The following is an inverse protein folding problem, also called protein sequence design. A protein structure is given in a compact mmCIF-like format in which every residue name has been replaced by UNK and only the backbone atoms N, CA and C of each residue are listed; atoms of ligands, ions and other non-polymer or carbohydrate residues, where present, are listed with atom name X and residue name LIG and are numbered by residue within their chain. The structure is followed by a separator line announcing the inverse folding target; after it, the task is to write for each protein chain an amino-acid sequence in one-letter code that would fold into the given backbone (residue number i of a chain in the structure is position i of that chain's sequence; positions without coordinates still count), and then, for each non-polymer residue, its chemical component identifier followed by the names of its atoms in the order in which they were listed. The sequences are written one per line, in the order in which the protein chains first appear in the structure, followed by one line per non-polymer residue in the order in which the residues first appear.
data_IF_343415278001
#
_entry.id   IF_343415278001
#
_cell.length_a   1.000
_cell.length_b   1.000
_cell.length_c   1.000
_cell.angle_alpha   90.00
_cell.angle_beta   90.00
_cell.angle_gamma   90.00
#
_symmetry.space_group_name_H-M   'P 1'
#
loop_
_entity.id
_entity.type
_entity.pdbx_description
1 polymer ?
#
# COMPACT_ATOMS: atom_id res chain seq x y z
N UNK A 1 15.90 16.69 16.70
CA UNK A 1 15.54 15.63 17.24
C UNK A 1 14.84 15.54 18.67
N UNK A 2 13.24 14.96 18.34
CA UNK A 2 12.10 14.79 18.94
C UNK A 2 12.49 14.23 20.44
N UNK A 3 12.58 15.07 21.67
CA UNK A 3 12.55 14.02 22.93
C UNK A 3 11.51 12.61 22.76
N UNK A 4 12.05 12.18 23.81
CA UNK A 4 11.72 10.69 23.95
C UNK A 4 10.02 11.10 24.31
N UNK A 5 9.95 11.66 25.49
CA UNK A 5 8.20 12.25 26.15
C UNK A 5 7.57 12.33 24.74
N UNK A 6 7.95 13.36 23.68
CA UNK A 6 6.93 13.53 22.17
C UNK A 6 6.96 12.54 21.35
N UNK A 7 7.86 11.29 21.10
CA UNK A 7 7.74 10.40 20.39
C UNK A 7 6.81 9.51 21.04
N UNK A 8 7.12 8.82 22.44
CA UNK A 8 6.09 8.10 23.07
C UNK A 8 4.27 9.12 22.75
N UNK A 9 4.38 10.43 23.27
CA UNK A 9 3.09 11.07 23.22
C UNK A 9 2.52 10.68 21.88
N UNK A 10 3.25 10.90 21.05
CA UNK A 10 2.94 10.85 19.12
C UNK A 10 2.47 9.49 19.12
N UNK A 11 3.16 8.48 19.38
CA UNK A 11 2.76 6.89 18.91
C UNK A 11 1.27 6.70 20.29
N UNK A 12 1.40 7.06 21.80
CA UNK A 12 0.10 6.77 22.25
C UNK A 12 -1.43 7.56 21.57
N UNK A 13 -0.92 9.04 20.89
CA UNK A 13 -2.26 9.47 20.67
C UNK A 13 -2.74 8.92 18.82
N UNK A 14 -2.44 7.78 18.78
CA UNK A 14 -2.64 6.76 17.78
C UNK A 14 -3.39 5.55 18.59
N UNK A 15 -2.99 4.92 19.64
CA UNK A 15 -4.17 3.96 20.40
C UNK A 15 -5.68 4.00 20.10
N UNK A 16 -6.23 3.01 19.16
CA UNK A 16 -7.87 3.12 19.19
C UNK A 16 -8.10 3.20 17.91
N UNK A 17 -7.10 3.93 17.17
CA UNK A 17 -7.42 4.94 15.70
C UNK A 17 -7.65 2.92 14.91
N UNK A 18 -8.84 3.32 13.80
CA UNK A 18 -9.49 2.31 12.79
C UNK A 18 -9.58 2.35 11.70
N UNK A 19 -9.06 3.26 10.77
CA UNK A 19 -8.34 3.98 10.01
C UNK A 19 -7.02 2.99 8.82
N UNK A 20 -6.81 2.09 9.25
CA UNK A 20 -5.83 1.37 8.73
C UNK A 20 -6.48 1.32 7.10
N UNK A 21 -4.75 1.91 6.15
CA UNK A 21 -5.37 1.71 4.97
C UNK A 21 -3.79 0.98 4.33
N UNK A 22 -4.03 0.05 3.79
CA UNK A 22 -2.55 -1.07 3.13
C UNK A 22 -1.89 0.18 2.45
N UNK A 23 -1.70 1.23 1.78
CA UNK A 23 -1.16 1.98 0.76
C UNK A 23 -0.80 3.30 1.54
N UNK A 24 -1.54 3.71 2.55
CA UNK A 24 -1.55 5.41 3.19
C UNK A 24 -1.91 5.39 4.68
N UNK A 25 -2.07 4.43 5.28
CA UNK A 25 -2.09 4.62 6.64
C UNK A 25 -1.68 3.00 7.63
N UNK A 26 -0.37 2.51 6.81
CA UNK A 26 -0.05 1.40 7.60
C UNK A 26 0.75 1.30 8.46
N UNK A 27 1.18 0.15 8.85
CA UNK A 27 2.40 0.04 9.88
C UNK A 27 3.72 0.89 10.00
N UNK A 28 4.17 0.89 8.38
CA UNK A 28 5.75 1.65 7.90
C UNK A 28 5.14 2.64 7.75
N UNK A 29 4.08 4.05 7.56
CA UNK A 29 3.80 4.98 7.82
C UNK A 29 3.80 5.52 9.45
N UNK A 30 3.45 4.63 10.17
CA UNK A 30 3.39 4.61 11.69
C UNK A 30 4.58 4.98 11.83
N UNK A 31 5.78 3.81 11.72
CA UNK A 31 6.86 3.56 12.89
C UNK A 31 7.45 4.65 11.78
N UNK A 32 7.33 5.46 10.65
CA UNK A 32 8.41 6.47 10.01
C UNK A 32 7.67 7.88 10.64
N UNK A 33 6.43 7.76 11.27
CA UNK A 33 5.89 9.02 11.47
C UNK A 33 5.90 9.43 13.15
N UNK A 34 5.96 8.83 14.16
CA UNK A 34 5.75 8.87 15.17
C UNK A 34 7.52 9.63 15.72
N UNK A 35 8.62 9.04 14.91
CA UNK A 35 9.77 9.55 15.87
C UNK A 35 10.09 10.75 15.11
N UNK A 36 9.39 11.23 13.39
CA UNK A 36 10.06 12.73 12.77
C UNK A 36 8.50 13.35 13.11
N UNK A 37 7.57 13.24 12.71
CA UNK A 37 6.50 14.03 12.56
C UNK A 37 5.93 13.92 10.90
N UNK A 38 7.15 13.22 10.69
CA UNK A 38 7.23 13.40 9.21
C UNK A 38 6.56 11.82 8.70
N UNK A 39 5.71 12.20 7.57
CA UNK A 39 4.68 11.39 6.44
C UNK A 39 5.59 10.89 5.66
N UNK A 40 6.51 10.39 5.74
CA UNK A 40 7.54 9.53 4.83
C UNK A 40 7.17 7.74 4.94
N UNK A 41 6.86 7.31 2.99
CA UNK A 41 6.62 6.29 2.76
C UNK A 41 7.72 5.72 1.98
N UNK A 42 8.55 4.77 2.56
CA UNK A 42 9.26 3.78 1.31
C UNK A 42 8.67 3.23 0.26
N UNK A 43 7.95 2.83 0.72
CA UNK A 43 7.19 1.90 -0.14
C UNK A 43 6.52 2.80 -1.35
N UNK A 44 6.19 4.00 -1.02
CA UNK A 44 5.67 4.81 -1.94
C UNK A 44 7.19 5.51 -2.39
N UNK A 45 7.90 5.81 -1.81
CA UNK A 45 9.57 6.61 -2.48
C UNK A 45 9.68 5.27 -3.79
N UNK A 46 10.00 4.10 -2.93
CA UNK A 46 10.07 3.12 -4.26
C UNK A 46 9.49 3.00 -5.29
N UNK A 47 8.52 3.08 -5.41
CA UNK A 47 7.73 3.11 -6.81
C UNK A 47 7.87 4.40 -7.57
N UNK A 48 7.86 5.46 -6.50
CA UNK A 48 8.16 6.71 -7.67
C UNK A 48 9.54 7.10 -8.11
N UNK A 49 10.40 6.16 -7.20
CA UNK A 49 11.67 6.50 -7.61
C UNK A 49 12.10 5.17 -9.18
N UNK A 50 11.19 3.52 -8.90
CA UNK A 50 11.37 2.60 -10.02
C UNK A 50 9.98 2.11 -9.92
N UNK A 51 9.48 3.03 -11.27
CA UNK A 51 8.12 2.95 -11.62
C UNK A 51 8.26 1.33 -12.22
N UNK A 52 8.91 0.85 -12.68
CA UNK A 52 8.84 -0.55 -13.42
C UNK A 52 8.24 -1.52 -12.21
N UNK A 53 8.68 -0.96 -10.82
CA UNK A 53 7.95 -2.37 -9.37
C UNK A 53 6.50 -1.81 -9.77
N UNK A 54 5.82 -1.45 -10.18
CA UNK A 54 4.58 -1.69 -10.35
C UNK A 54 3.94 -2.86 -11.49
N UNK A 55 5.02 -3.22 -12.56
CA UNK A 55 4.98 -4.15 -13.60
C UNK A 55 4.66 -5.07 -13.73
N UNK A 56 4.82 -6.26 -12.74
CA UNK A 56 4.12 -7.29 -12.31
C UNK A 56 2.69 -7.53 -11.83
N UNK A 57 2.27 -6.39 -10.89
CA UNK A 57 1.28 -6.25 -10.48
C UNK A 57 -0.07 -6.17 -11.69
N UNK A 58 0.63 -4.91 -12.72
CA UNK A 58 -0.29 -4.38 -14.00
C UNK A 58 -0.34 -6.05 -14.93
N UNK A 59 1.13 -6.43 -15.03
CA UNK A 59 1.16 -7.64 -15.74
C UNK A 59 0.02 -8.57 -15.41
N UNK A 60 0.10 -9.17 -13.84
CA UNK A 60 -1.02 -9.71 -13.12
C UNK A 60 -2.49 -9.85 -13.44
N UNK A 61 -2.83 -8.34 -12.76
CA UNK A 61 -4.22 -7.71 -13.68
C UNK A 61 -4.51 -8.18 -15.25
N UNK A 62 -4.01 -7.80 -15.86
CA UNK A 62 -4.23 -7.90 -17.60
C UNK A 62 -4.25 -9.36 -17.48
N UNK A 63 -3.34 -10.45 -17.03
CA UNK A 63 -3.70 -11.62 -17.34
C UNK A 63 -4.48 -12.19 -17.35
N UNK A 64 -5.24 -11.87 -15.86
CA UNK A 64 -5.79 -12.88 -14.94
C UNK A 64 -7.37 -12.03 -15.54
N UNK A 65 -7.69 -10.56 -16.02
CA UNK A 65 -8.49 -9.80 -16.87
C UNK A 65 -8.88 -10.76 -18.26
N UNK A 66 -7.82 -10.80 -18.76
CA UNK A 66 -7.93 -12.12 -20.27
C UNK A 66 -8.18 -13.69 -20.13
N UNK A 67 -7.78 -13.83 -18.97
CA UNK A 67 -8.69 -15.38 -18.46
C UNK A 67 -9.98 -14.84 -18.39
N UNK A 68 -10.56 -14.33 -17.41
CA UNK A 68 -11.85 -14.22 -17.36
C UNK A 68 -12.45 -13.58 -18.91
N UNK A 69 -12.50 -12.94 -19.37
CA UNK A 69 -12.64 -12.91 -20.47
C UNK A 69 -12.73 -13.92 -22.08
N UNK A 70 -11.63 -14.60 -21.76
CA UNK A 70 -11.43 -16.11 -22.45
C UNK A 70 -12.16 -17.20 -21.76
N UNK A 71 -12.50 -17.27 -20.44
CA UNK A 71 -13.60 -18.26 -20.35
C UNK A 71 -15.50 -17.75 -20.25
N UNK A 72 -15.46 -16.18 -20.78
CA UNK A 72 -16.85 -15.88 -21.18
C UNK A 72 -17.19 -16.22 -22.25
N UNK A 73 -15.75 -15.84 -23.09
CA UNK A 73 -15.93 -16.30 -24.43
C UNK A 73 -16.44 -17.96 -24.66
N UNK A 74 -15.54 -18.54 -24.19
CA UNK A 74 -15.45 -19.73 -24.32
C UNK A 74 -16.95 -20.88 -24.12
N UNK A 75 -17.49 -19.89 -22.98
CA UNK A 75 -18.84 -20.37 -22.63
C UNK A 75 -20.04 -19.61 -23.52
N UNK A 76 -19.83 -19.04 -24.38
CA UNK A 76 -20.95 -18.45 -25.26
C UNK A 76 -21.00 -18.96 -26.61
N UNK A 77 -19.69 -19.45 -26.93
CA UNK A 77 -19.28 -20.38 -28.25
C UNK A 77 -19.56 -21.96 -27.77
N UNK A 78 -19.97 -22.12 -26.75
CA UNK A 78 -20.09 -23.68 -26.53
C UNK A 78 -21.46 -23.94 -26.04
N UNK A 79 -22.38 -22.64 -26.05
CA UNK A 79 -23.89 -22.70 -25.83
C UNK A 79 -24.76 -22.92 -27.22
#
# INVERSE_FOLDING_TARGET
MDSRAEIVRRATARLGEDDYRLLTNNCEHFCTWYPSGENRSEQVEALLSHPWRALPAIVGVLCSAAGIVGQDLAARVMA
#
